data_IF_448814592332
#
_entry.id   IF_448814592332
#
_cell.length_a   1.000
_cell.length_b   1.000
_cell.length_c   1.000
_cell.angle_alpha   90.00
_cell.angle_beta   90.00
_cell.angle_gamma   90.00
#
_symmetry.space_group_name_H-M   'P 1'
#
loop_
_entity.id
_entity.type
_entity.pdbx_description
1 polymer ?
#
# COMPACT_ATOMS: atom_id res chain seq x y z
N UNK A 1 -12.55 40.94 -26.63
CA UNK A 1 -13.09 40.16 -25.77
C UNK A 1 -12.00 38.95 -25.31
N UNK A 2 -11.25 40.01 -23.91
CA UNK A 2 -10.21 38.59 -23.09
C UNK A 2 -10.88 37.74 -23.01
N UNK A 3 -9.82 36.77 -22.99
CA UNK A 3 -9.61 35.37 -22.65
C UNK A 3 -9.41 35.01 -21.15
N UNK A 4 -9.73 34.53 -20.09
CA UNK A 4 -9.87 34.20 -19.10
C UNK A 4 -9.61 32.93 -18.51
N UNK A 5 -8.80 32.40 -19.66
CA UNK A 5 -8.77 30.60 -19.08
C UNK A 5 -8.73 30.51 -17.86
N UNK A 6 -9.59 30.22 -16.90
CA UNK A 6 -9.44 30.02 -15.23
C UNK A 6 -8.12 28.87 -15.29
N UNK A 7 -7.32 29.43 -14.99
CA UNK A 7 -6.30 28.70 -14.10
C UNK A 7 -6.99 28.36 -12.80
N UNK A 8 -7.49 26.67 -12.78
CA UNK A 8 -7.71 26.71 -11.72
C UNK A 8 -6.88 26.43 -10.66
N UNK A 9 -6.37 27.37 -9.34
CA UNK A 9 -5.64 27.47 -8.62
C UNK A 9 -5.99 26.24 -7.74
N UNK A 10 -4.85 25.42 -7.95
CA UNK A 10 -4.55 24.10 -7.18
C UNK A 10 -4.13 24.19 -5.48
N UNK A 11 -4.84 26.04 -4.77
CA UNK A 11 -4.50 26.24 -3.59
C UNK A 11 -5.16 25.57 -2.54
N UNK A 12 -4.46 25.11 -1.37
CA UNK A 12 -5.22 24.09 -0.36
C UNK A 12 -6.13 25.63 -0.19
N UNK A 13 -6.96 24.82 0.78
CA UNK A 13 -7.63 26.06 1.24
C UNK A 13 -6.81 26.48 2.56
N UNK A 14 -7.19 27.68 3.40
CA UNK A 14 -6.84 28.69 4.39
C UNK A 14 -6.67 27.46 5.62
N UNK A 15 -7.56 26.49 6.05
CA UNK A 15 -7.35 25.96 6.86
C UNK A 15 -6.54 24.28 7.00
N UNK A 16 -5.95 23.89 5.42
CA UNK A 16 -5.17 22.85 5.15
C UNK A 16 -3.87 23.63 5.57
N UNK A 17 -2.84 22.36 5.91
CA UNK A 17 -1.37 22.57 5.44
C UNK A 17 -0.52 21.23 5.38
N UNK A 18 0.76 21.44 4.49
CA UNK A 18 1.43 20.74 4.33
C UNK A 18 3.07 20.01 5.24
N UNK A 19 2.89 18.89 5.63
CA UNK A 19 4.35 18.40 5.94
C UNK A 19 5.45 19.11 5.09
N UNK A 20 6.37 19.54 5.53
CA UNK A 20 7.45 20.45 4.76
C UNK A 20 8.38 19.19 3.54
N UNK A 21 8.56 17.96 4.29
CA UNK A 21 9.22 16.86 3.92
C UNK A 21 8.30 16.21 3.18
N UNK A 22 7.47 16.12 3.09
CA UNK A 22 7.00 14.98 2.30
C UNK A 22 5.73 15.68 1.47
N UNK A 23 5.08 16.63 1.61
CA UNK A 23 4.15 17.61 1.05
C UNK A 23 2.94 16.82 0.97
N UNK A 24 2.65 16.03 1.83
CA UNK A 24 1.27 15.65 1.95
C UNK A 24 0.23 16.63 3.13
N UNK A 25 -0.54 16.93 2.42
CA UNK A 25 -1.91 17.74 2.71
C UNK A 25 -2.84 17.28 4.12
N UNK A 26 -3.04 17.93 5.05
CA UNK A 26 -4.08 17.94 6.04
C UNK A 26 -4.46 18.58 6.74
N UNK A 27 -5.78 18.66 7.10
CA UNK A 27 -6.69 19.67 8.04
C UNK A 27 -6.34 20.10 9.10
N UNK A 28 -6.21 21.64 9.54
CA UNK A 28 -5.79 22.20 10.35
C UNK A 28 -7.02 22.24 11.53
N UNK A 29 -7.87 22.83 10.93
CA UNK A 29 -9.26 23.18 11.86
C UNK A 29 -10.05 21.92 12.37
N UNK A 30 -11.05 21.64 11.68
CA UNK A 30 -11.78 20.01 12.23
C UNK A 30 -11.49 19.12 12.08
N UNK A 31 -11.23 17.94 13.18
CA UNK A 31 -10.74 16.77 12.73
C UNK A 31 -9.05 16.83 12.76
N UNK A 32 -8.73 17.74 12.87
CA UNK A 32 -6.98 18.46 13.44
C UNK A 32 -6.29 16.94 13.46
N UNK A 33 -6.14 16.39 14.59
CA UNK A 33 -5.70 15.55 14.95
C UNK A 33 -5.67 14.11 14.16
N UNK A 34 -7.13 13.63 13.95
CA UNK A 34 -7.87 12.34 12.73
C UNK A 34 -6.71 12.78 11.25
N UNK A 35 -6.76 14.11 10.56
CA UNK A 35 -6.40 14.57 9.42
C UNK A 35 -4.78 14.31 9.76
N UNK A 36 -4.12 14.77 10.76
CA UNK A 36 -2.93 14.76 10.75
C UNK A 36 -2.28 13.25 10.70
N UNK A 37 -3.23 12.64 11.60
CA UNK A 37 -2.78 11.09 11.81
C UNK A 37 -2.58 9.95 10.62
N UNK A 38 -3.99 10.34 9.95
CA UNK A 38 -4.47 9.52 8.97
C UNK A 38 -3.35 10.56 7.61
N UNK A 39 -2.72 11.55 7.57
CA UNK A 39 -1.68 11.70 6.81
C UNK A 39 -0.47 11.26 6.70
N UNK A 40 0.02 11.10 7.84
CA UNK A 40 1.19 10.46 8.73
C UNK A 40 1.17 8.87 7.99
N UNK A 41 -0.07 8.50 8.24
CA UNK A 41 -0.58 7.07 7.82
C UNK A 41 -0.04 6.74 6.30
N UNK A 42 -0.29 7.81 5.32
CA UNK A 42 0.02 7.67 3.87
C UNK A 42 1.43 7.26 3.34
N UNK A 43 2.51 7.81 4.58
CA UNK A 43 3.57 7.24 4.12
C UNK A 43 3.94 5.93 4.51
N UNK A 44 3.12 4.79 5.02
CA UNK A 44 3.10 3.14 5.35
C UNK A 44 4.70 3.12 4.03
N UNK A 45 3.80 2.99 2.77
CA UNK A 45 4.21 2.87 1.73
C UNK A 45 6.18 2.99 1.62
N UNK A 46 6.24 3.96 1.73
CA UNK A 46 7.81 4.66 1.33
C UNK A 46 8.37 4.49 2.61
N UNK A 47 8.16 3.86 4.04
CA UNK A 47 9.11 3.32 4.95
C UNK A 47 9.04 1.75 4.80
N UNK A 48 7.89 1.04 4.09
CA UNK A 48 7.94 0.06 4.32
C UNK A 48 9.02 -0.60 2.73
N UNK A 49 8.72 0.17 1.79
CA UNK A 49 9.81 -0.23 0.85
C UNK A 49 11.32 -0.14 1.67
N UNK A 50 11.18 1.11 2.16
CA UNK A 50 12.96 1.27 2.22
C UNK A 50 13.25 0.26 3.03
N UNK A 51 11.94 -0.40 4.28
CA UNK A 51 12.28 -1.40 5.48
C UNK A 51 12.70 -2.75 4.55
N UNK A 52 12.11 -3.20 3.37
CA UNK A 52 12.17 -4.27 2.00
C UNK A 52 13.44 -4.28 1.81
N UNK A 53 13.71 -3.02 1.36
CA UNK A 53 14.98 -2.82 0.15
C UNK A 53 16.03 -3.12 1.43
N UNK A 54 16.01 -2.94 2.72
CA UNK A 54 17.21 -3.00 3.84
C UNK A 54 17.16 -4.41 3.94
N UNK A 55 16.03 -4.71 4.32
CA UNK A 55 16.03 -6.74 4.75
C UNK A 55 16.68 -7.68 3.31
N UNK A 56 15.92 -6.95 2.43
CA UNK A 56 16.71 -7.85 1.32
C UNK A 56 18.24 -7.75 1.21
N UNK A 57 18.74 -6.87 1.57
CA UNK A 57 20.23 -6.55 1.50
C UNK A 57 20.91 -6.95 2.97
N UNK A 58 20.58 -7.65 3.64
CA UNK A 58 20.75 -7.54 4.84
C UNK A 58 20.48 -9.21 4.91
N UNK A 59 19.39 -9.64 4.40
CA UNK A 59 19.11 -11.22 4.69
C UNK A 59 19.37 -12.04 3.78
N UNK A 60 19.63 -11.25 2.58
CA UNK A 60 19.83 -11.92 0.76
C UNK A 60 18.77 -13.68 0.81
N UNK A 61 17.42 -13.22 1.27
CA UNK A 61 16.62 -14.31 0.85
C UNK A 61 15.86 -14.31 -0.49
N UNK A 62 15.63 -15.27 -1.08
CA UNK A 62 15.12 -15.03 -2.29
C UNK A 62 13.52 -14.83 -1.94
N UNK A 63 12.97 -14.82 -0.53
CA UNK A 63 11.90 -14.25 0.15
C UNK A 63 11.25 -12.77 -0.20
N UNK A 64 13.06 -12.17 0.05
CA UNK A 64 12.80 -10.79 0.73
C UNK A 64 13.31 -10.07 -0.62
N UNK A 65 13.90 -9.91 -1.84
CA UNK A 65 14.03 -10.07 -2.64
C UNK A 65 12.72 -10.21 -3.86
N UNK A 66 12.36 -11.21 -3.39
CA UNK A 66 10.97 -11.38 -4.71
C UNK A 66 9.35 -10.07 -3.73
N UNK A 67 9.83 -10.17 -2.67
CA UNK A 67 8.72 -9.23 -2.11
C UNK A 67 9.04 -7.70 -3.22
N UNK A 68 10.58 -7.51 -2.91
CA UNK A 68 11.02 -5.59 -3.29
C UNK A 68 10.84 -6.09 -5.02
N UNK A 69 11.19 -6.61 -5.98
CA UNK A 69 10.66 -7.04 -6.99
C UNK A 69 9.87 -6.83 -7.19
N UNK A 70 8.39 -7.65 -6.76
CA UNK A 70 7.11 -7.69 -6.83
C UNK A 70 6.66 -6.53 -6.53
N UNK A 71 6.83 -5.66 -5.43
CA UNK A 71 6.10 -4.38 -5.06
C UNK A 71 6.83 -3.44 -6.23
N UNK A 72 7.82 -3.35 -6.85
CA UNK A 72 8.02 -2.52 -8.14
C UNK A 72 7.20 -2.60 -9.28
N UNK A 73 7.37 -4.10 -9.36
CA UNK A 73 6.33 -4.27 -10.77
C UNK A 73 5.26 -4.05 -10.55
N UNK A 74 4.04 -4.30 -9.33
CA UNK A 74 2.97 -3.98 -8.71
C UNK A 74 3.11 -2.17 -9.25
N UNK A 75 4.05 -1.57 -9.07
CA UNK A 75 4.12 -0.63 -8.80
C UNK A 75 3.92 0.69 -10.44
N UNK A 76 4.67 -0.43 -11.24
CA UNK A 76 4.58 -0.68 -12.56
C UNK A 76 3.10 -0.77 -13.69
N UNK A 77 2.63 -1.85 -12.90
CA UNK A 77 1.49 -2.25 -13.50
C UNK A 77 0.29 -1.17 -13.35
N UNK A 78 0.55 -1.04 -11.53
CA UNK A 78 -0.68 0.57 -11.43
C UNK A 78 -0.31 1.53 -12.60
N UNK A 79 0.85 2.15 -12.73
CA UNK A 79 1.47 2.98 -13.33
C UNK A 79 0.45 3.13 -15.33
N UNK A 80 0.65 1.71 -15.29
CA UNK A 80 0.12 1.56 -16.33
C UNK A 80 -1.23 1.68 -16.75
N UNK A 81 -1.73 1.03 -15.98
CA UNK A 81 -3.68 0.82 -15.71
C UNK A 81 -4.02 2.25 -15.93
N UNK A 82 -3.36 3.16 -14.33
CA UNK A 82 -3.83 4.76 -14.33
C UNK A 82 -4.05 5.43 -15.34
N UNK A 83 -2.94 5.40 -16.50
CA UNK A 83 -2.73 6.23 -17.82
C UNK A 83 -3.72 5.29 -18.94
N UNK A 84 -4.03 3.96 -18.96
CA UNK A 84 -5.15 3.51 -19.71
C UNK A 84 -6.54 4.13 -19.27
N UNK A 85 -6.60 3.72 -17.42
CA UNK A 85 -8.24 3.94 -17.21
C UNK A 85 -8.36 5.24 -17.28
N UNK A 86 -7.35 6.38 -16.98
CA UNK A 86 -7.68 7.75 -17.12
C UNK A 86 -8.89 8.49 -16.24
N UNK A 87 -9.38 7.56 -15.04
CA UNK A 87 -10.26 7.93 -14.28
C UNK A 87 -10.25 9.54 -13.49
N UNK A 88 -10.85 10.51 -13.05
CA UNK A 88 -10.15 11.10 -12.58
C UNK A 88 -10.39 10.98 -11.38
N UNK A 89 -9.53 11.69 -10.03
CA UNK A 89 -9.86 11.82 -9.19
C UNK A 89 -10.89 12.60 -8.42
N UNK A 90 -11.29 12.69 -7.33
CA UNK A 90 -12.53 13.13 -6.18
C UNK A 90 -12.09 14.91 -6.74
N UNK A 91 -13.44 15.21 -6.85
CA UNK A 91 -13.14 16.85 -6.85
C UNK A 91 -12.70 17.32 -5.28
N UNK A 92 -12.02 18.78 -5.61
CA UNK A 92 -11.11 18.92 -4.48
C UNK A 92 -10.04 18.49 -4.31
N UNK A 93 -9.50 17.30 -5.04
CA UNK A 93 -8.19 16.65 -4.76
C UNK A 93 -7.05 17.85 -4.72
N UNK A 94 -5.58 17.40 -4.41
CA UNK A 94 -4.48 18.28 -4.11
C UNK A 94 -3.53 17.13 -4.56
N UNK A 95 -3.81 16.09 -4.75
CA UNK A 95 -3.32 15.18 -5.40
C UNK A 95 -3.19 14.98 -6.78
N UNK A 96 -2.25 15.11 -7.64
CA UNK A 96 -2.10 15.22 -9.68
C UNK A 96 -2.18 13.56 -9.84
N UNK A 97 -2.29 13.42 -10.80
CA UNK A 97 -2.85 12.68 -12.20
C UNK A 97 -3.98 11.63 -11.70
N UNK A 98 -4.32 10.50 -12.38
CA UNK A 98 -5.26 9.67 -11.84
C UNK A 98 -5.35 8.85 -10.70
N UNK A 99 -6.69 8.49 -10.93
CA UNK A 99 -7.21 8.25 -9.26
C UNK A 99 -7.44 6.90 -9.38
N UNK A 100 -7.29 6.11 -10.63
CA UNK A 100 -7.85 4.93 -10.60
C UNK A 100 -6.49 3.55 -11.32
N UNK A 101 -6.45 2.59 -10.70
CA UNK A 101 -6.07 2.63 -8.96
C UNK A 101 -5.61 2.98 -8.31
N UNK A 102 -6.40 2.97 -6.86
CA UNK A 102 -5.24 3.72 -5.76
C UNK A 102 -3.78 2.59 -5.69
N UNK A 103 -3.13 3.73 -5.77
CA UNK A 103 -1.64 2.98 -5.34
C UNK A 103 -1.38 2.38 -4.42
N UNK A 104 -1.65 3.33 -3.16
CA UNK A 104 -1.58 2.93 -1.21
C UNK A 104 -2.31 2.08 -1.16
N UNK A 105 -3.14 1.80 -1.66
CA UNK A 105 -4.55 0.41 -1.43
C UNK A 105 -3.59 -0.71 -2.33
N UNK A 106 -3.43 -0.64 -3.60
CA UNK A 106 -2.51 -1.65 -4.27
C UNK A 106 -1.59 -2.30 -3.55
N UNK A 107 -0.41 -1.07 -3.36
CA UNK A 107 0.80 -1.79 -1.88
C UNK A 107 -0.18 -2.79 -0.82
N UNK A 108 -1.26 -1.72 -0.47
CA UNK A 108 -1.86 -3.08 1.20
C UNK A 108 -2.55 -4.48 0.70
N UNK A 109 -3.08 -4.61 -0.96
CA UNK A 109 -3.42 -5.72 -0.66
C UNK A 109 -2.31 -6.49 -1.44
N UNK A 110 -1.22 -6.17 -1.96
CA UNK A 110 0.01 -6.47 -2.26
C UNK A 110 0.63 -7.65 -1.11
N UNK A 111 1.18 -6.69 0.20
CA UNK A 111 2.03 -7.16 0.90
C UNK A 111 0.78 -7.90 2.13
N UNK A 112 -0.30 -7.79 1.90
CA UNK A 112 -1.06 -8.79 2.59
C UNK A 112 -1.42 -9.95 2.15
N UNK A 113 -1.23 -9.63 0.90
CA UNK A 113 -1.68 -11.52 -0.10
C UNK A 113 0.01 -12.03 -0.31
N UNK A 114 1.30 -10.87 -0.18
CA UNK A 114 2.31 -11.72 0.01
C UNK A 114 2.54 -12.61 1.17
N UNK A 115 1.82 -12.07 2.68
CA UNK A 115 1.87 -12.53 3.93
C UNK A 115 3.61 -11.45 4.46
N UNK A 116 3.69 -10.30 4.06
CA UNK A 116 4.74 -9.99 5.06
C UNK A 116 4.31 -9.28 6.35
N UNK A 117 3.02 -9.49 6.73
CA UNK A 117 2.75 -9.03 8.10
C UNK A 117 1.47 -10.04 8.18
N UNK A 118 1.15 -10.50 9.46
CA UNK A 118 -0.16 -11.53 9.77
C UNK A 118 -1.46 -10.53 9.14
N UNK A 119 -2.49 -11.08 8.59
CA UNK A 119 -2.94 -10.71 7.42
C UNK A 119 -3.67 -10.21 8.41
N UNK A 120 -5.02 -10.66 9.38
CA UNK A 120 -5.44 -9.83 10.26
C UNK A 120 -5.24 -8.74 11.03
N UNK A 121 -3.94 -8.47 11.45
CA UNK A 121 -2.93 -7.70 11.70
C UNK A 121 -2.93 -6.68 10.74
N UNK A 122 -2.10 -6.95 9.69
CA UNK A 122 -2.48 -6.09 8.11
C UNK A 122 -3.69 -5.36 7.86
N UNK A 123 -5.16 -6.04 7.62
CA UNK A 123 -6.11 -5.86 7.40
C UNK A 123 -6.39 -4.58 8.53
N UNK A 124 -6.42 -4.71 10.04
CA UNK A 124 -6.85 -3.39 10.92
C UNK A 124 -5.85 -2.64 11.07
N UNK A 125 -4.87 -2.51 11.34
CA UNK A 125 -3.75 -1.75 11.81
C UNK A 125 -3.53 -0.43 10.20
N UNK A 126 -3.06 -1.20 9.30
CA UNK A 126 -2.56 -0.77 7.79
C UNK A 126 -3.69 -0.47 7.02
N UNK A 127 -4.50 -1.69 6.37
CA UNK A 127 -5.18 -1.59 5.36
C UNK A 127 -6.42 -0.51 5.45
N UNK A 128 -7.34 -1.07 6.40
CA UNK A 128 -8.38 -0.14 6.35
C UNK A 128 -8.27 0.89 6.96
N UNK A 129 -7.24 1.49 8.29
CA UNK A 129 -6.99 2.91 8.25
C UNK A 129 -6.48 3.97 7.24
N UNK A 130 -5.13 2.93 6.41
CA UNK A 130 -4.84 3.08 5.12
C UNK A 130 -5.30 3.68 4.06
N UNK A 131 -6.79 2.87 3.83
CA UNK A 131 -7.82 3.03 2.56
C UNK A 131 -9.02 3.95 3.30
N UNK A 132 -9.10 4.18 4.46
CA UNK A 132 -9.98 5.43 5.21
C UNK A 132 -8.70 6.78 4.80
N UNK A 133 -7.63 7.10 5.02
CA UNK A 133 -7.05 7.99 4.64
C UNK A 133 -6.80 8.43 3.65
N UNK A 134 -7.05 7.68 2.31
CA UNK A 134 -7.25 7.69 0.70
C UNK A 134 -8.58 8.59 0.51
N UNK A 135 -9.77 8.72 1.09
CA UNK A 135 -11.08 9.22 0.90
C UNK A 135 -10.97 10.38 1.82
N UNK A 136 -10.43 10.34 3.14
CA UNK A 136 -10.82 11.55 4.23
C UNK A 136 -10.01 12.90 3.61
N UNK A 137 -8.74 12.29 2.54
CA UNK A 137 -7.94 13.77 2.57
C UNK A 137 -8.45 13.49 0.99
N UNK A 138 -9.58 13.12 0.32
CA UNK A 138 -9.82 13.36 -0.95
C UNK A 138 -8.82 13.26 -1.91
N UNK A 139 -7.79 12.23 -1.54
CA UNK A 139 -6.91 11.49 -2.64
C UNK A 139 -7.85 10.84 -3.35
N UNK A 140 -8.65 9.82 -2.94
CA UNK A 140 -9.10 9.26 -3.98
C UNK A 140 -10.85 8.69 -3.64
N UNK A 141 -11.45 7.99 -4.69
CA UNK A 141 -12.85 7.51 -4.67
C UNK A 141 -13.12 6.16 -3.50
N UNK A 142 -13.98 5.55 -3.19
CA UNK A 142 -14.10 4.06 -2.45
C UNK A 142 -13.93 3.14 -3.77
N UNK A 143 -14.38 3.73 -5.13
CA UNK A 143 -14.31 2.56 -6.24
C UNK A 143 -13.04 2.65 -6.22
N UNK A 144 -11.90 3.56 -6.62
CA UNK A 144 -10.63 3.59 -6.30
C UNK A 144 -9.55 3.31 -5.71
N UNK A 145 -10.03 3.09 -4.36
CA UNK A 145 -9.71 2.56 -3.27
C UNK A 145 -9.80 0.64 -3.28
N UNK A 146 -10.86 0.35 -3.86
CA UNK A 146 -11.51 -1.17 -3.84
C UNK A 146 -10.68 -1.62 -5.27
N UNK A 147 -10.80 -1.18 -6.09
CA UNK A 147 -10.09 -1.40 -7.22
C UNK A 147 -8.56 -1.46 -6.77
N UNK A 148 -7.59 -0.69 -6.33
CA UNK A 148 -6.38 -0.68 -5.90
C UNK A 148 -6.21 -2.19 -4.93
N UNK A 149 -7.31 -2.51 -3.82
CA UNK A 149 -6.93 -3.21 -2.94
C UNK A 149 -7.25 -4.68 -4.10
N UNK A 150 -8.44 -5.28 -4.87
CA UNK A 150 -8.82 -6.17 -5.47
C UNK A 150 -7.24 -6.55 -6.34
N UNK A 151 -6.53 -5.40 -6.98
CA UNK A 151 -5.48 -5.18 -8.20
C UNK A 151 -4.22 -6.04 -6.91
N UNK A 152 -4.00 -5.41 -5.67
CA UNK A 152 -2.94 -5.94 -4.86
C UNK A 152 -2.87 -7.25 -4.54
N UNK A 153 -3.96 -7.47 -4.02
CA UNK A 153 -4.52 -8.85 -3.95
C UNK A 153 -4.38 -9.80 -4.82
N UNK A 154 -4.29 -9.71 -6.28
CA UNK A 154 -3.90 -10.58 -7.40
C UNK A 154 -2.82 -10.79 -7.74
N UNK A 155 -2.05 -9.68 -7.82
CA UNK A 155 -0.67 -9.79 -8.17
C UNK A 155 0.12 -10.27 -7.10
N UNK A 156 -0.01 -9.89 -5.66
CA UNK A 156 0.44 -10.17 -4.60
C UNK A 156 0.20 -11.89 -4.41
N UNK A 157 -0.67 -12.13 -4.68
CA UNK A 157 -1.07 -13.60 -4.64
C UNK A 157 -0.49 -14.88 -5.95
N UNK A 158 -0.49 -14.13 -6.92
CA UNK A 158 0.15 -14.46 -7.89
C UNK A 158 1.27 -14.50 -7.77
N UNK A 159 2.30 -13.78 -7.50
CA UNK A 159 3.60 -14.18 -7.25
C UNK A 159 3.51 -15.22 -5.75
N UNK A 160 2.94 -15.16 -5.05
CA UNK A 160 3.00 -16.20 -3.62
C UNK A 160 3.02 -17.25 -4.98
N UNK A 161 1.75 -17.76 -5.22
CA UNK A 161 1.74 -18.94 -6.10
C UNK A 161 2.63 -19.41 -7.00
N UNK A 162 3.02 -18.76 -8.40
CA UNK A 162 4.19 -19.07 -9.09
C UNK A 162 5.44 -19.14 -8.20
N UNK A 163 5.77 -18.40 -7.57
CA UNK A 163 7.17 -17.88 -6.77
C UNK A 163 7.50 -18.61 -6.00
N UNK A 164 6.62 -18.56 -4.90
CA UNK A 164 6.63 -19.55 -3.71
C UNK A 164 5.74 -20.73 -3.46
N UNK A 165 6.02 -21.59 -4.25
CA UNK A 165 5.18 -23.02 -4.33
C UNK A 165 5.12 -23.95 -2.96
N UNK A 166 5.90 -23.63 -2.77
CA UNK A 166 6.25 -24.32 -1.09
C UNK A 166 6.00 -24.52 0.20
N UNK A 167 5.39 -22.97 0.20
CA UNK A 167 5.06 -22.41 1.09
C UNK A 167 3.74 -23.00 2.15
N UNK A 168 3.44 -23.98 1.10
CA UNK A 168 2.54 -24.59 1.04
C UNK A 168 2.44 -26.27 1.31
N UNK A 169 3.96 -26.52 1.41
CA UNK A 169 4.48 -27.73 1.77
C UNK A 169 5.33 -27.55 3.03
N UNK A 170 5.39 -27.04 3.92
CA UNK A 170 5.69 -26.73 5.25
C UNK A 170 4.73 -26.73 5.99
N UNK A 171 3.62 -27.28 5.88
CA UNK A 171 2.81 -27.35 7.01
C UNK A 171 2.03 -28.96 6.86
N UNK A 172 2.79 -29.31 6.08
CA UNK A 172 2.96 -31.16 6.14
C UNK A 172 4.24 -31.74 6.40
N UNK A 173 5.40 -30.90 6.64
CA UNK A 173 6.71 -31.67 6.99
C UNK A 173 7.25 -30.96 8.47
N UNK A 174 6.24 -30.08 9.07
CA UNK A 174 6.46 -29.91 10.82
C UNK A 174 6.98 -31.81 11.43
N UNK A 175 7.87 -32.14 11.51
CA UNK A 175 8.10 -33.26 12.44
C UNK A 175 7.96 -32.97 13.75
N UNK A 176 6.72 -33.13 14.23
CA UNK A 176 6.14 -32.75 15.93
C UNK A 176 6.75 -34.53 16.28
N UNK A 177 6.89 -35.12 15.22
CA UNK A 177 7.53 -37.05 15.58
C UNK A 177 8.60 -37.33 15.84
N UNK A 178 10.16 -35.78 15.53
CA UNK A 178 11.24 -36.20 15.76
C UNK A 178 11.51 -35.56 17.13
N UNK A 179 10.75 -34.85 17.99
CA UNK A 179 11.35 -34.19 19.21
C UNK A 179 10.67 -35.16 20.15
N UNK A 180 9.77 -36.11 19.76
CA UNK A 180 9.27 -37.29 21.05
C UNK A 180 10.58 -38.70 21.25
N UNK A 181 11.24 -38.10 19.59
CA UNK A 181 12.04 -39.61 19.95
C UNK A 181 13.86 -39.18 20.37
N UNK A 182 13.45 -38.31 20.70
CA UNK A 182 14.76 -37.91 21.61
C UNK A 182 14.92 -37.90 22.93
N UNK A 183 13.98 -38.15 23.38
CA UNK A 183 13.67 -38.02 24.95
C UNK A 183 13.25 -39.27 25.59
N UNK A 184 13.41 -39.79 24.70
CA UNK A 184 13.28 -41.31 25.36
C UNK A 184 14.42 -42.48 25.07
N UNK A 185 15.00 -41.97 24.50
CA UNK A 185 16.46 -43.03 24.22
C UNK A 185 17.89 -42.62 25.11
N UNK A 186 17.48 -42.00 26.27
CA UNK A 186 18.87 -42.30 27.11
C UNK A 186 18.53 -42.54 28.45
#
# INVERSE_FOLDING_TARGET
MSNSTAIVSTCLPDDWRVFSLTYVPYPTQDGKLLGWTLALLTLTPIFTISSVFTITLVRQSVRWGLLFVGLILSTVVNTILKNYVAEPRPEGTFASGYGMPSDHCQFCGFIIAYGYIPPVLAVIFIALPLAYSRVFLLAHTWAQVRAGMLLGLTLGLELVLVCLPDARGLRRSLPVAVIYRSVHDE
#
